data_IF_736654657057
#
_entry.id   IF_736654657057
#
_cell.length_a   1.000
_cell.length_b   1.000
_cell.length_c   1.000
_cell.angle_alpha   90.00
_cell.angle_beta   90.00
_cell.angle_gamma   90.00
#
_symmetry.space_group_name_H-M   'P 1'
#
loop_
_entity.id
_entity.type
_entity.pdbx_description
1 polymer ?
#
# COMPACT_ATOMS: atom_id res chain seq x y z
N UNK A 1 -25.08 -4.29 -19.81
CA UNK A 1 -24.22 -5.39 -19.56
C UNK A 1 -23.64 -5.35 -18.13
N UNK A 2 -23.97 -5.95 -17.08
CA UNK A 2 -23.06 -6.06 -15.81
C UNK A 2 -21.88 -6.39 -15.84
N UNK A 3 -21.18 -5.91 -15.21
CA UNK A 3 -19.47 -6.23 -14.55
C UNK A 3 -19.20 -6.21 -13.30
N UNK A 4 -19.06 -7.04 -12.90
CA UNK A 4 -18.25 -7.14 -11.47
C UNK A 4 -17.11 -6.99 -11.72
N UNK A 5 -17.13 -5.55 -10.60
CA UNK A 5 -15.68 -5.04 -10.37
C UNK A 5 -15.38 -5.01 -8.79
N UNK A 6 -14.23 -5.93 -8.29
CA UNK A 6 -13.90 -5.72 -7.10
C UNK A 6 -12.36 -5.47 -6.75
N UNK A 7 -12.18 -4.44 -5.99
CA UNK A 7 -10.95 -3.61 -5.71
C UNK A 7 -10.77 -3.50 -3.97
N UNK A 8 -9.17 -3.96 -4.06
CA UNK A 8 -8.92 -3.82 -2.75
C UNK A 8 -8.16 -2.90 -2.02
N UNK A 9 -8.08 -1.95 -1.12
CA UNK A 9 -7.26 -0.74 -0.66
C UNK A 9 -6.92 -1.16 0.81
N UNK A 10 -5.50 -0.98 0.82
CA UNK A 10 -4.37 -1.40 1.91
C UNK A 10 -4.17 -0.10 2.66
N UNK A 11 -4.30 0.54 3.39
CA UNK A 11 -4.48 1.11 4.25
C UNK A 11 -3.72 1.48 5.23
N UNK A 12 -2.55 2.40 5.05
CA UNK A 12 -1.29 2.54 6.25
C UNK A 12 -1.37 3.95 7.09
N UNK A 13 -1.02 3.78 8.59
CA UNK A 13 -0.75 4.83 9.04
C UNK A 13 0.51 5.58 8.52
N UNK A 14 0.14 6.81 8.31
CA UNK A 14 1.94 7.47 7.76
C UNK A 14 2.64 7.48 8.46
N UNK A 15 2.18 7.75 10.10
CA UNK A 15 3.39 8.06 10.88
C UNK A 15 4.18 6.70 10.81
N UNK A 16 3.58 5.35 10.70
CA UNK A 16 4.06 4.26 10.86
C UNK A 16 5.20 4.16 9.70
N UNK A 17 4.90 4.74 8.69
CA UNK A 17 5.92 4.22 7.54
C UNK A 17 6.86 5.18 7.66
N UNK A 18 6.83 6.41 7.96
CA UNK A 18 7.84 7.35 8.42
C UNK A 18 8.53 6.83 9.50
N UNK A 19 8.52 6.36 10.40
CA UNK A 19 9.06 5.27 11.97
C UNK A 19 9.64 4.30 11.57
N UNK A 20 8.77 3.25 10.66
CA UNK A 20 9.22 2.12 10.38
C UNK A 20 9.77 1.95 9.14
N UNK A 21 9.33 2.34 8.12
CA UNK A 21 9.99 1.66 6.98
C UNK A 21 11.86 2.11 6.62
N UNK A 22 12.32 1.10 6.08
CA UNK A 22 13.53 1.77 5.88
C UNK A 22 13.55 2.71 4.99
N UNK A 23 14.38 4.02 5.13
CA UNK A 23 14.72 5.17 4.41
C UNK A 23 13.28 6.12 4.20
N UNK A 24 12.16 5.63 4.85
CA UNK A 24 10.74 6.73 5.68
C UNK A 24 9.84 6.26 4.08
N UNK A 25 9.47 7.76 4.00
CA UNK A 25 8.52 8.09 2.93
C UNK A 25 8.88 7.46 1.61
N UNK A 26 9.59 8.74 1.40
CA UNK A 26 10.44 8.53 0.02
C UNK A 26 10.79 7.14 -0.70
N UNK A 27 11.24 6.73 0.03
CA UNK A 27 11.92 4.83 0.34
C UNK A 27 10.37 4.27 -0.33
N UNK A 28 9.54 4.05 0.65
CA UNK A 28 8.14 3.85 0.34
C UNK A 28 7.51 4.19 -1.03
N UNK A 29 7.39 5.25 -1.24
CA UNK A 29 7.09 5.89 -2.56
C UNK A 29 7.38 5.32 -3.43
N UNK A 30 8.98 4.95 -3.69
CA UNK A 30 9.47 4.37 -4.92
C UNK A 30 9.30 2.80 -4.66
N UNK A 31 8.98 2.09 -3.62
CA UNK A 31 8.65 0.81 -3.31
C UNK A 31 7.58 0.00 -3.61
N UNK A 32 6.53 1.27 -3.68
CA UNK A 32 4.81 0.79 -3.98
C UNK A 32 5.07 0.09 -5.51
N UNK A 33 4.01 -1.47 -5.34
CA UNK A 33 4.46 -2.19 -6.64
C UNK A 33 3.48 -2.32 -7.37
N UNK A 34 2.59 -0.85 -7.84
CA UNK A 34 1.91 -0.04 -8.56
C UNK A 34 1.47 1.52 -8.80
N UNK A 35 1.09 1.95 -9.46
CA UNK A 35 1.02 3.69 -9.77
C UNK A 35 -0.63 4.45 -9.30
N UNK A 36 -0.67 3.45 -8.06
CA UNK A 36 -1.92 3.21 -7.17
C UNK A 36 -2.28 4.37 -5.93
N UNK A 37 -0.69 4.68 -5.82
CA UNK A 37 -0.21 5.29 -4.28
C UNK A 37 -1.53 6.43 -4.27
N UNK A 38 -2.20 6.83 -3.35
CA UNK A 38 -2.88 8.19 -2.84
C UNK A 38 -2.23 8.35 -0.87
N UNK A 39 -2.20 9.58 -1.05
CA UNK A 39 -1.49 9.81 0.43
C UNK A 39 -2.68 11.03 1.13
N UNK A 40 -2.41 11.10 2.11
CA UNK A 40 -2.46 12.29 2.79
C UNK A 40 -1.63 12.93 4.10
N UNK A 41 -1.48 14.06 4.96
CA UNK A 41 -1.05 13.86 6.15
C UNK A 41 -0.94 12.57 7.26
N UNK A 42 -1.66 11.91 7.13
CA UNK A 42 -2.15 10.71 8.10
C UNK A 42 -2.03 9.54 7.81
N UNK A 43 -2.24 9.30 6.12
CA UNK A 43 -2.61 7.68 5.53
C UNK A 43 -2.20 7.51 4.59
N UNK A 44 -1.46 6.37 4.39
CA UNK A 44 -0.73 5.83 2.58
C UNK A 44 -1.84 5.37 2.12
N UNK A 45 -2.54 5.15 1.15
CA UNK A 45 -3.35 4.12 0.20
C UNK A 45 -2.91 3.28 -1.09
N UNK A 46 -2.75 1.78 -1.11
CA UNK A 46 -2.59 1.01 -1.80
C UNK A 46 -3.65 0.45 -3.14
N UNK A 47 -3.99 0.57 -3.89
CA UNK A 47 -4.88 -0.44 -4.40
C UNK A 47 -5.02 -1.41 -5.43
N UNK A 48 -5.47 -2.16 -5.28
CA UNK A 48 -5.29 -4.27 -5.72
C UNK A 48 -6.77 -4.26 -6.39
N UNK A 49 -6.75 -4.96 -8.11
CA UNK A 49 -7.67 -5.78 -8.27
C UNK A 49 -7.29 -6.87 -8.23
N UNK A 50 -6.75 -7.78 -7.43
CA UNK A 50 -6.20 -9.04 -7.30
C UNK A 50 -6.03 -8.92 -5.78
N UNK A 51 -6.99 -10.39 -5.40
CA UNK A 51 -6.72 -10.33 -3.94
C UNK A 51 -4.95 -11.23 -3.15
N UNK A 52 -4.33 -12.09 -4.25
CA UNK A 52 -2.85 -12.42 -4.22
C UNK A 52 -2.12 -11.47 -4.18
N UNK A 53 -2.34 -10.41 -5.01
CA UNK A 53 -1.84 -8.99 -4.91
C UNK A 53 -1.12 -8.43 -3.48
N UNK A 54 -2.59 -8.20 -2.77
CA UNK A 54 -2.78 -7.89 -1.31
C UNK A 54 -2.43 -8.79 -0.41
N UNK A 55 -2.23 -10.05 -0.85
CA UNK A 55 -1.74 -11.02 0.67
C UNK A 55 0.01 -10.52 0.55
N UNK A 56 0.73 -10.60 -1.12
CA UNK A 56 1.96 -10.39 -1.51
C UNK A 56 2.44 -9.17 -0.88
N UNK A 57 1.28 -8.00 -1.04
CA UNK A 57 1.90 -7.11 -0.26
C UNK A 57 1.87 -6.47 1.23
N UNK A 58 0.71 -7.32 1.70
CA UNK A 58 0.65 -7.26 3.40
C UNK A 58 1.63 -8.01 3.86
N UNK A 59 2.13 -9.31 3.38
CA UNK A 59 3.20 -10.03 4.02
C UNK A 59 4.50 -9.32 3.54
N UNK A 60 4.95 -8.69 2.65
CA UNK A 60 6.12 -7.19 2.15
C UNK A 60 6.25 -6.01 3.55
N UNK A 61 4.63 -5.94 3.68
CA UNK A 61 5.08 -4.87 4.70
C UNK A 61 5.29 -5.00 6.65
N UNK A 62 4.75 -6.30 6.08
CA UNK A 62 5.09 -6.87 7.84
C UNK A 62 6.72 -7.44 7.94
N UNK A 63 7.20 -7.84 6.70
CA UNK A 63 8.87 -7.85 6.79
C UNK A 63 9.40 -6.93 7.08
N UNK A 64 8.43 -5.33 6.60
CA UNK A 64 9.63 -4.15 6.52
C UNK A 64 8.99 -3.41 7.48
N UNK A 65 8.27 -3.45 8.51
CA UNK A 65 8.21 -3.03 9.79
C UNK A 65 6.83 -3.19 10.38
#
# INVERSE_FOLDING_TARGET
MPVLVEATSVIIKRSAIDEKWPGGWESFVRDVPNQTLCADTLIARVGFMNPDDVESYINSLQKKG
#
